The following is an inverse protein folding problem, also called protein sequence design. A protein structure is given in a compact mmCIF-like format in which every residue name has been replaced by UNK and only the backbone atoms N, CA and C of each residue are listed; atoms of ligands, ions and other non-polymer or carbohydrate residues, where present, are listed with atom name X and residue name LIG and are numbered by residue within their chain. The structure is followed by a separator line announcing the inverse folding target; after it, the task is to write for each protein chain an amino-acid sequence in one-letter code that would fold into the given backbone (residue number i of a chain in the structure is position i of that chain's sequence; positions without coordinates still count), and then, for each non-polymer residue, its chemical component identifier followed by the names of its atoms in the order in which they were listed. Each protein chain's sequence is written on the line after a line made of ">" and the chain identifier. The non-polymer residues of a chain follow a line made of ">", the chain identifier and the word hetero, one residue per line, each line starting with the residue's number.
data_IF_802011538100
#
_entry.id   IF_802011538100
#
_cell.length_a   1.000
_cell.length_b   1.000
_cell.length_c   1.000
_cell.angle_alpha   90.00
_cell.angle_beta   90.00
_cell.angle_gamma   90.00
#
_symmetry.space_group_name_H-M   'P 1'
#
loop_
_entity.id
_entity.type
_entity.pdbx_description
1 polymer ?
#
# COMPACT_ATOMS: atom_id res chain seq x y z
N UNK A 1 9.73 17.79 -20.65
CA UNK A 1 8.36 17.42 -21.02
C UNK A 1 7.55 16.93 -19.95
N UNK A 2 6.47 17.06 -19.49
CA UNK A 2 5.46 16.38 -18.44
C UNK A 2 5.54 15.09 -17.93
N UNK A 3 5.38 14.62 -16.45
CA UNK A 3 5.50 13.07 -16.37
C UNK A 3 4.44 12.83 -16.82
N UNK A 4 4.19 11.48 -17.35
CA UNK A 4 3.71 10.56 -17.98
C UNK A 4 2.30 10.53 -17.12
N UNK A 5 2.20 9.96 -15.83
CA UNK A 5 1.60 9.69 -14.80
C UNK A 5 0.85 10.98 -14.64
N UNK A 6 1.72 12.18 -13.93
CA UNK A 6 0.83 13.61 -14.03
C UNK A 6 -0.18 13.67 -15.11
N UNK A 7 0.00 13.80 -16.45
CA UNK A 7 -1.04 14.18 -17.50
C UNK A 7 -1.69 13.30 -17.64
N UNK A 8 -2.05 11.45 -16.96
CA UNK A 8 -2.76 10.92 -17.32
C UNK A 8 -3.90 11.17 -16.90
N UNK A 9 -2.92 11.25 -15.24
CA UNK A 9 -4.14 12.08 -13.95
C UNK A 9 -4.97 13.28 -13.76
N UNK A 10 -4.03 14.05 -14.06
CA UNK A 10 -4.82 15.59 -14.78
C UNK A 10 -5.73 14.99 -15.80
N UNK A 11 -6.06 14.58 -16.90
CA UNK A 11 -6.95 14.40 -17.89
C UNK A 11 -8.35 14.05 -16.74
N UNK A 12 -7.99 13.36 -16.02
CA UNK A 12 -9.05 11.98 -15.75
C UNK A 12 -9.70 13.54 -14.42
N UNK A 13 -9.25 13.96 -13.99
CA UNK A 13 -8.91 15.26 -12.86
C UNK A 13 -9.85 16.26 -13.27
N UNK A 14 -9.91 16.66 -14.44
CA UNK A 14 -10.17 17.64 -15.49
C UNK A 14 -12.34 17.32 -14.99
N UNK A 15 -12.85 15.90 -15.20
CA UNK A 15 -13.98 15.88 -15.43
C UNK A 15 -14.11 15.52 -13.75
N UNK A 16 -13.68 15.16 -12.88
CA UNK A 16 -14.09 14.52 -11.56
C UNK A 16 -13.91 15.98 -10.25
N UNK A 17 -13.94 15.52 -8.86
CA UNK A 17 -13.29 16.75 -7.72
C UNK A 17 -11.86 15.73 -7.54
N UNK A 18 -11.18 14.83 -7.74
CA UNK A 18 -9.97 14.73 -7.79
C UNK A 18 -9.64 13.19 -8.09
N UNK A 19 -8.39 12.88 -7.85
CA UNK A 19 -7.90 11.13 -8.17
C UNK A 19 -7.72 10.74 -6.35
N UNK A 20 -7.84 9.39 -6.08
CA UNK A 20 -7.31 8.80 -5.36
C UNK A 20 -6.69 7.16 -5.91
N UNK A 21 -5.27 7.17 -5.42
CA UNK A 21 -4.35 6.13 -5.90
C UNK A 21 -4.29 4.95 -4.38
N UNK A 22 -4.08 3.87 -5.13
CA UNK A 22 -3.96 2.69 -4.07
C UNK A 22 -2.95 1.99 -4.28
N UNK A 23 -1.79 1.60 -3.50
CA UNK A 23 -1.02 0.51 -3.70
C UNK A 23 -0.75 -0.22 -2.77
N UNK A 24 -0.28 -1.61 -3.22
CA UNK A 24 0.13 -2.12 -1.60
C UNK A 24 1.60 -2.42 -1.79
N UNK A 25 2.37 -3.28 -0.97
CA UNK A 25 3.97 -3.82 -0.54
C UNK A 25 3.73 -5.42 0.17
N UNK A 26 4.28 -5.90 -0.34
CA UNK A 26 4.66 -6.75 0.79
C UNK A 26 3.82 -8.03 0.38
N UNK A 27 3.38 -8.23 -0.66
CA UNK A 27 2.11 -9.37 -0.89
C UNK A 27 3.06 -10.80 -1.33
N UNK A 28 4.31 -10.25 -1.75
CA UNK A 28 4.95 -12.14 -2.52
C UNK A 28 5.61 -12.29 -1.39
N UNK A 29 6.19 -11.96 -0.29
CA UNK A 29 7.20 -11.99 1.03
C UNK A 29 6.54 -13.01 1.82
N UNK A 30 7.53 -13.87 2.10
CA UNK A 30 7.62 -14.88 3.24
C UNK A 30 7.55 -13.86 4.63
N UNK A 31 8.08 -13.04 4.54
CA UNK A 31 7.85 -12.90 6.38
C UNK A 31 7.53 -11.04 6.33
N UNK A 32 6.82 -10.89 7.69
CA UNK A 32 6.25 -9.45 7.24
C UNK A 32 4.73 -9.22 7.07
N UNK A 33 4.72 -7.80 7.06
CA UNK A 33 3.35 -7.46 6.99
C UNK A 33 2.97 -7.36 5.56
N UNK A 34 1.57 -7.04 5.25
CA UNK A 34 1.28 -6.35 4.42
C UNK A 34 0.83 -5.33 4.31
N UNK A 35 1.62 -4.18 3.55
CA UNK A 35 1.23 -2.53 3.73
C UNK A 35 0.45 -1.85 2.40
N UNK A 36 -0.23 -1.32 3.28
CA UNK A 36 -0.88 -0.50 1.64
C UNK A 36 -0.85 1.18 1.65
N UNK A 37 -0.46 2.04 0.81
CA UNK A 37 -0.17 3.39 0.83
C UNK A 37 -1.80 3.67 -0.02
N UNK A 38 -2.18 4.94 0.79
CA UNK A 38 -3.23 5.67 -0.35
C UNK A 38 -3.06 7.25 -0.37
N UNK A 39 -3.33 7.55 -1.51
CA UNK A 39 -3.38 9.27 -1.56
C UNK A 39 -4.31 10.00 -2.36
N UNK A 40 -4.76 10.81 -2.03
CA UNK A 40 -6.03 11.87 -2.51
C UNK A 40 -5.20 12.96 -2.78
N UNK A 41 -5.40 13.36 -4.34
CA UNK A 41 -5.22 14.45 -4.51
C UNK A 41 -6.74 15.11 -5.28
N UNK A 42 -6.41 16.27 -4.96
CA UNK A 42 -8.10 17.45 -5.28
C UNK A 42 -7.34 17.83 -6.38
N UNK A 43 -8.42 17.82 -7.61
CA UNK A 43 -8.24 18.45 -9.21
C UNK A 43 -7.38 19.58 -8.49
N UNK A 44 -7.66 20.53 -7.67
CA UNK A 44 -6.48 22.27 -7.60
C UNK A 44 -4.86 21.36 -7.64
N UNK A 45 -4.99 20.27 -6.97
CA UNK A 45 -3.36 19.76 -7.45
C UNK A 45 -2.45 19.90 -8.22
N UNK A 46 -3.89 19.57 -9.43
CA UNK A 46 -3.08 19.36 -11.04
C UNK A 46 -3.36 20.64 -11.67
N UNK A 47 -4.15 22.06 -10.92
CA UNK A 47 -3.50 23.51 -11.72
C UNK A 47 -2.23 23.68 -11.23
N UNK A 48 -2.13 23.05 -10.14
CA UNK A 48 -0.42 24.15 -9.40
C UNK A 48 0.71 23.67 -9.93
N UNK A 49 1.61 24.62 -10.78
CA UNK A 49 2.58 24.51 -11.71
C UNK A 49 3.64 24.08 -11.00
N UNK A 50 4.21 24.98 -9.38
CA UNK A 50 4.82 23.91 -8.26
C UNK A 50 4.43 22.57 -7.96
N UNK A 51 3.48 22.08 -7.85
CA UNK A 51 3.01 21.00 -7.81
C UNK A 51 3.34 20.16 -9.12
N UNK A 52 3.25 20.59 -10.49
CA UNK A 52 3.51 19.59 -11.56
C UNK A 52 4.87 19.39 -11.49
N UNK A 53 5.99 20.72 -10.86
CA UNK A 53 7.51 20.21 -10.58
C UNK A 53 7.97 19.65 -9.76
N UNK A 54 7.32 19.68 -8.59
CA UNK A 54 7.77 18.75 -7.77
C UNK A 54 7.81 17.14 -7.98
N UNK A 55 6.56 16.86 -8.33
CA UNK A 55 6.39 15.30 -9.05
C UNK A 55 6.77 14.97 -10.27
N UNK A 56 8.00 15.82 -11.14
CA UNK A 56 8.27 15.62 -12.36
C UNK A 56 9.32 14.34 -12.11
N UNK A 57 9.66 13.63 -11.12
CA UNK A 57 10.79 13.21 -10.84
C UNK A 57 9.56 11.65 -10.41
N UNK A 58 8.73 11.37 -9.79
CA UNK A 58 7.56 10.36 -9.59
C UNK A 58 7.37 9.53 -10.59
N UNK A 59 8.49 8.31 -10.51
CA UNK A 59 8.45 7.62 -11.20
C UNK A 59 8.06 6.13 -10.56
N UNK A 60 8.04 4.90 -11.25
CA UNK A 60 7.82 3.32 -10.81
C UNK A 60 9.03 3.39 -9.67
N UNK A 61 8.49 3.12 -8.48
CA UNK A 61 9.30 3.32 -6.83
C UNK A 61 10.26 1.65 -6.82
N UNK A 62 9.72 0.60 -8.12
CA UNK A 62 10.15 -0.54 -8.35
C UNK A 62 11.77 -0.68 -8.61
N UNK A 63 11.84 0.61 -9.35
CA UNK A 63 13.37 0.77 -10.00
C UNK A 63 14.02 1.40 -9.56
N UNK A 64 13.40 2.70 -8.48
CA UNK A 64 14.87 3.10 -7.71
C UNK A 64 15.40 2.36 -6.64
N UNK A 65 16.73 2.87 -6.41
CA UNK A 65 17.40 2.39 -5.00
C UNK A 65 16.57 3.39 -4.06
N UNK A 66 17.20 2.78 -2.97
CA UNK A 66 16.21 2.82 -1.54
C UNK A 66 16.53 4.37 -0.68
N UNK A 67 17.76 5.04 -1.14
CA UNK A 67 17.87 6.39 -1.13
C UNK A 67 16.95 7.58 -1.90
N UNK A 68 16.72 7.36 -3.04
CA UNK A 68 15.71 7.90 -3.79
C UNK A 68 14.31 7.67 -3.87
N UNK A 69 14.17 6.40 -3.10
CA UNK A 69 12.29 6.37 -2.81
C UNK A 69 12.55 6.78 -1.47
N UNK A 70 13.07 7.16 -0.56
CA UNK A 70 13.05 8.20 0.66
C UNK A 70 12.88 9.49 0.39
N UNK A 71 14.32 10.07 -0.66
CA UNK A 71 13.70 11.57 -1.08
C UNK A 71 12.50 11.76 -1.99
N UNK A 72 12.00 10.87 -2.97
CA UNK A 72 10.71 11.49 -2.96
C UNK A 72 9.50 10.86 -2.40
N UNK A 73 9.73 10.38 -1.22
CA UNK A 73 8.64 10.15 -0.29
C UNK A 73 8.70 11.61 0.77
N UNK A 74 9.97 11.92 0.71
CA UNK A 74 10.00 13.47 1.47
C UNK A 74 9.15 14.77 0.69
N UNK A 75 9.41 14.44 -0.19
CA UNK A 75 8.48 15.23 -1.45
C UNK A 75 6.68 15.19 -1.43
N UNK A 76 6.34 13.62 -1.39
CA UNK A 76 4.87 13.48 -1.15
C UNK A 76 4.70 14.26 0.40
N UNK A 77 5.66 13.77 1.52
CA UNK A 77 5.70 14.39 2.54
C UNK A 77 5.16 16.21 2.58
N UNK A 78 6.22 16.92 2.30
CA UNK A 78 6.04 18.14 2.04
C UNK A 78 5.25 18.74 0.94
N UNK A 79 4.55 18.31 0.29
CA UNK A 79 3.18 18.54 -0.45
C UNK A 79 2.34 18.37 0.59
N UNK A 80 2.04 17.27 1.35
CA UNK A 80 1.02 17.18 2.05
C UNK A 80 0.73 18.15 3.40
N UNK A 81 2.25 18.70 4.04
CA UNK A 81 2.20 19.71 4.56
C UNK A 81 2.14 20.46 4.46
N UNK A 82 1.85 21.05 3.03
CA UNK A 82 1.66 21.91 2.67
C UNK A 82 0.04 22.30 2.12
N UNK A 83 -0.88 21.11 2.09
CA UNK A 83 -2.06 20.90 2.32
C UNK A 83 -2.40 20.88 0.64
N UNK A 84 -1.68 20.27 0.13
CA UNK A 84 -1.91 19.95 -1.44
C UNK A 84 -2.37 18.79 -1.73
N UNK A 85 -1.46 17.86 -0.80
CA UNK A 85 -2.23 15.95 -1.15
C UNK A 85 -2.72 15.66 0.25
N UNK A 86 -3.46 14.56 0.60
CA UNK A 86 -3.42 14.12 1.62
C UNK A 86 -3.31 12.72 1.66
N UNK A 87 -2.64 11.72 2.70
CA UNK A 87 -2.02 10.37 2.31
C UNK A 87 -1.94 10.03 3.56
N UNK A 88 -2.28 8.21 3.72
CA UNK A 88 -2.16 7.48 4.50
C UNK A 88 -1.62 5.71 4.26
N UNK A 89 -0.87 5.12 5.33
CA UNK A 89 -0.82 4.04 4.94
C UNK A 89 -2.22 3.21 5.86
N UNK A 90 -1.97 1.51 5.38
CA UNK A 90 -2.45 1.02 6.51
C UNK A 90 -1.72 -0.48 6.31
N UNK A 91 -1.89 -0.96 7.35
CA UNK A 91 -1.33 -2.21 7.25
C UNK A 91 -2.21 -3.57 7.88
N UNK A 92 -1.94 -5.12 7.22
CA UNK A 92 -2.78 -6.40 7.42
C UNK A 92 -1.46 -7.08 8.28
N UNK A 93 -1.64 -7.95 9.42
CA UNK A 93 -0.52 -8.46 10.38
C UNK A 93 -0.67 -9.66 9.50
N UNK A 94 0.37 -10.58 9.99
CA UNK A 94 0.81 -12.17 9.43
C UNK A 94 -0.81 -12.96 10.34
N UNK A 95 -0.82 -12.87 11.40
CA UNK A 95 -2.46 -13.39 11.50
C UNK A 95 -3.27 -12.76 10.71
N UNK A 96 -3.79 -11.63 10.15
CA UNK A 96 -4.28 -11.49 9.25
C UNK A 96 -4.79 -11.82 7.66
N UNK A 97 -3.35 -12.37 7.76
CA UNK A 97 -2.54 -12.83 6.14
C UNK A 97 -2.77 -14.39 6.54
N UNK A 98 -3.32 -14.93 7.65
CA UNK A 98 -3.35 -16.39 7.92
C UNK A 98 -4.26 -16.77 8.07
N UNK A 99 -5.56 -15.53 8.22
CA UNK A 99 -6.93 -15.74 8.76
C UNK A 99 -7.90 -15.64 7.08
N UNK A 100 -7.62 -14.23 6.96
CA UNK A 100 -8.26 -13.67 5.45
C UNK A 100 -7.14 -13.84 4.53
N UNK A 101 -6.24 -14.83 4.33
CA UNK A 101 -5.65 -15.39 3.18
C UNK A 101 -4.86 -13.87 2.28
N UNK A 102 -4.22 -13.76 1.81
CA UNK A 102 -2.92 -12.67 0.99
C UNK A 102 -3.95 -11.74 0.54
N UNK A 103 -5.38 -12.43 -0.27
CA UNK A 103 -5.88 -11.19 -0.96
C UNK A 103 -6.79 -10.41 0.03
N UNK A 104 -7.58 -11.22 1.03
CA UNK A 104 -8.37 -10.79 2.44
C UNK A 104 -7.78 -9.76 2.94
N UNK A 105 -6.38 -9.89 3.23
CA UNK A 105 -5.51 -9.37 4.10
C UNK A 105 -4.84 -7.94 3.43
N UNK A 106 -4.78 -8.26 1.94
CA UNK A 106 -4.50 -7.02 1.18
C UNK A 106 -5.66 -5.58 1.36
N UNK A 107 -6.48 -6.24 0.39
CA UNK A 107 -8.08 -5.25 1.16
C UNK A 107 -8.41 -4.77 2.18
N UNK A 108 -7.93 -5.63 3.40
CA UNK A 108 -8.02 -4.67 5.13
C UNK A 108 -7.03 -3.85 4.91
N UNK A 109 -5.57 -4.31 4.39
CA UNK A 109 -4.54 -3.40 4.28
C UNK A 109 -5.23 -1.79 3.66
N UNK A 110 -5.60 -2.11 2.53
CA UNK A 110 -6.19 -0.78 1.64
C UNK A 110 -7.37 -0.20 1.92
N UNK A 111 -7.91 -0.93 3.13
CA UNK A 111 -9.55 -0.20 3.47
C UNK A 111 -8.78 0.68 4.81
N UNK A 112 -8.07 -0.09 5.74
CA UNK A 112 -7.67 0.94 6.53
C UNK A 112 -6.90 1.89 6.25
N UNK A 113 -5.79 2.03 5.08
CA UNK A 113 -5.28 3.08 4.25
C UNK A 113 -6.22 4.15 4.29
N UNK A 114 -7.40 3.94 2.82
CA UNK A 114 -8.55 4.86 2.49
C UNK A 114 -8.76 5.21 3.22
N UNK A 115 -9.82 4.77 5.01
CA UNK A 115 -10.33 4.85 5.75
C UNK A 115 -9.64 6.19 6.55
N UNK A 116 -8.73 5.81 7.06
CA UNK A 116 -7.11 6.77 7.33
C UNK A 116 -7.29 8.32 6.42
N UNK A 117 -6.78 7.45 5.33
CA UNK A 117 -6.93 9.26 4.50
C UNK A 117 -7.69 10.05 4.63
N UNK A 118 -9.15 9.30 4.65
CA UNK A 118 -10.30 10.30 4.35
C UNK A 118 -10.56 10.91 5.47
N UNK A 119 -10.19 10.66 6.79
CA UNK A 119 -10.05 11.33 8.02
C UNK A 119 -8.89 12.76 8.06
N UNK A 120 -8.03 12.44 7.36
CA UNK A 120 -7.04 13.34 7.46
C UNK A 120 -7.61 14.47 6.65
N UNK A 121 -8.24 13.72 5.20
CA UNK A 121 -8.70 14.83 4.37
C UNK A 121 -9.64 16.01 4.82
N UNK A 122 -10.29 15.55 6.08
CA UNK A 122 -11.37 16.33 6.87
C UNK A 122 -12.22 16.55 6.31
N UNK A 123 -13.03 15.52 5.46
CA UNK A 123 -13.85 14.95 4.65
C UNK A 123 -13.61 15.65 3.45
N UNK A 124 -12.88 16.22 3.14
CA UNK A 124 -12.54 16.17 1.85
C UNK A 124 -12.94 15.43 0.35
N UNK A 125 -12.57 14.16 1.33
CA UNK A 125 -12.84 13.15 0.26
C UNK A 125 -13.37 11.73 1.76
N UNK A 126 -14.44 11.47 1.13
CA UNK A 126 -14.27 9.91 1.78
C UNK A 126 -15.12 8.50 0.57
N UNK A 127 -14.68 7.57 1.23
CA UNK A 127 -15.00 6.22 0.33
C UNK A 127 -16.35 5.92 0.36
N UNK A 128 -17.17 5.73 -0.90
CA UNK A 128 -18.28 5.17 -1.18
C UNK A 128 -18.18 4.01 -0.84
N UNK A 129 -19.44 3.25 -0.16
CA UNK A 129 -19.63 1.84 -0.26
C UNK A 129 -20.13 0.98 -1.68
N UNK A 130 -19.53 0.36 -1.63
CA UNK A 130 -20.30 -0.36 -2.90
C UNK A 130 -22.19 -0.47 -2.90
N UNK A 131 -22.75 -0.73 -3.87
CA UNK A 131 -23.88 -0.62 -3.82
C UNK A 131 -24.15 -2.03 -4.55
N UNK A 132 -25.29 -2.92 -3.90
CA UNK A 132 -25.71 -3.72 -4.77
C UNK A 132 -26.09 -4.04 -5.71
N UNK A 133 -26.71 -2.99 -6.08
CA UNK A 133 -27.26 -2.20 -6.99
C UNK A 133 -26.80 -2.50 -8.15
N UNK A 134 -25.76 -1.90 -8.27
CA UNK A 134 -24.90 -1.42 -9.81
C UNK A 134 -24.70 -2.85 -10.61
N UNK A 135 -25.53 -3.66 -10.31
CA UNK A 135 -25.19 -4.93 -11.44
C UNK A 135 -26.14 -4.70 -12.62
N UNK A 136 -27.06 -3.61 -12.12
CA UNK A 136 -28.27 -3.43 -13.53
C UNK A 136 -28.85 -2.07 -13.75
N UNK A 137 -27.73 -0.90 -13.36
CA UNK A 137 -28.18 0.32 -13.32
C UNK A 137 -27.13 1.70 -14.58
N UNK A 138 -28.27 1.63 -15.51
CA UNK A 138 -27.73 2.31 -16.95
C UNK A 138 -27.62 3.76 -16.20
N UNK A 139 -28.13 3.81 -15.17
CA UNK A 139 -29.03 5.84 -15.03
C UNK A 139 -27.33 6.53 -15.28
N UNK A 140 -27.84 7.50 -16.63
CA UNK A 140 -26.98 8.37 -16.79
C UNK A 140 -26.47 9.57 -15.52
N UNK A 141 -25.37 9.90 -15.32
CA UNK A 141 -25.11 10.60 -14.38
C UNK A 141 -25.38 12.08 -14.99
N UNK A 142 -26.09 12.88 -14.82
CA UNK A 142 -26.47 14.17 -14.78
C UNK A 142 -25.07 15.05 -15.39
N UNK A 143 -24.31 15.80 -16.25
CA UNK A 143 -23.13 16.33 -16.32
C UNK A 143 -22.85 17.50 -14.73
N UNK A 144 -23.68 17.18 -13.83
CA UNK A 144 -23.10 18.40 -12.72
C UNK A 144 -22.44 17.37 -11.50
N UNK A 145 -22.92 16.27 -11.65
CA UNK A 145 -22.31 15.60 -10.49
C UNK A 145 -20.94 14.87 -10.50
N UNK A 146 -20.09 15.68 -10.71
CA UNK A 146 -18.31 15.41 -10.56
C UNK A 146 -18.39 14.33 -9.26
N UNK A 147 -18.05 13.22 -9.21
CA UNK A 147 -17.47 12.27 -8.57
C UNK A 147 -15.87 12.15 -8.07
N UNK A 148 -15.26 11.68 -7.34
CA UNK A 148 -13.94 11.37 -7.18
C UNK A 148 -13.46 9.98 -8.00
N UNK A 149 -12.39 9.87 -8.05
CA UNK A 149 -12.22 8.53 -8.69
C UNK A 149 -11.34 7.91 -8.09
N UNK A 150 -11.34 6.81 -8.07
CA UNK A 150 -10.70 5.50 -7.01
C UNK A 150 -10.14 4.97 -7.80
N UNK A 151 -8.47 4.81 -7.94
CA UNK A 151 -8.04 3.80 -8.75
C UNK A 151 -7.15 2.93 -7.45
N UNK A 152 -7.12 1.24 -8.05
CA UNK A 152 -6.17 0.66 -7.43
C UNK A 152 -5.81 0.16 -7.97
N UNK A 153 -4.25 -0.33 -7.99
CA UNK A 153 -3.15 -0.97 -9.07
C UNK A 153 -3.88 -2.58 -9.04
N UNK A 154 -3.50 -2.83 -9.94
CA UNK A 154 -4.08 -4.24 -10.68
C UNK A 154 -5.49 -3.96 -11.13
N UNK A 155 -5.78 -5.47 -10.62
CA UNK A 155 -7.80 -5.55 -10.86
C UNK A 155 -8.47 -5.27 -9.84
N UNK A 156 -9.76 -4.94 -10.26
CA UNK A 156 -10.30 -4.66 -8.89
C UNK A 156 -10.55 -5.63 -7.70
N UNK A 157 -10.39 -5.18 -6.79
CA UNK A 157 -10.36 -6.17 -5.69
C UNK A 157 -11.87 -5.61 -4.88
N UNK A 158 -12.26 -7.36 -5.23
CA UNK A 158 -13.62 -7.72 -4.70
C UNK A 158 -14.21 -7.38 -3.24
N UNK A 159 -13.30 -7.76 -2.54
CA UNK A 159 -13.55 -7.51 -1.11
C UNK A 159 -12.81 -6.61 -0.48
N UNK A 160 -12.95 -5.48 -1.24
CA UNK A 160 -12.55 -4.00 -1.03
C UNK A 160 -14.20 -3.75 -0.99
N UNK A 161 -14.39 -2.74 0.23
CA UNK A 161 -16.06 -2.67 0.12
C UNK A 161 -16.04 -1.17 -0.43
N UNK A 162 -15.34 -0.17 -0.90
CA UNK A 162 -15.79 0.78 -1.39
C UNK A 162 -15.42 0.76 -2.88
N UNK A 163 -16.30 1.65 -3.72
CA UNK A 163 -16.49 2.04 -4.92
C UNK A 163 -14.57 2.74 -5.82
N UNK A 164 -14.18 1.54 -6.57
CA UNK A 164 -13.14 1.63 -6.69
C UNK A 164 -13.10 0.99 -8.74
N UNK A 165 -12.44 1.53 -8.83
CA UNK A 165 -11.44 0.77 -10.56
C UNK A 165 -9.82 0.29 -10.26
N UNK A 166 -9.95 -1.04 -10.91
CA UNK A 166 -8.63 -1.28 -11.26
C UNK A 166 -7.76 -0.88 -12.31
N UNK A 167 -6.09 -0.62 -12.37
CA UNK A 167 -5.90 -0.28 -13.57
C UNK A 167 -4.29 -0.96 -13.40
N UNK A 168 -4.80 -2.05 -13.95
CA UNK A 168 -3.46 -2.77 -14.31
C UNK A 168 -2.00 -2.24 -14.55
N UNK A 169 -0.58 -2.55 -14.07
CA UNK A 169 0.45 -1.47 -13.86
C UNK A 169 -0.02 0.08 -13.77
N UNK A 170 -0.91 0.10 -12.88
CA UNK A 170 -1.32 1.63 -12.19
C UNK A 170 -0.02 2.54 -11.84
N UNK A 171 0.98 2.14 -11.19
CA UNK A 171 1.71 2.83 -10.49
C UNK A 171 2.41 2.91 -11.87
N UNK A 172 2.89 2.51 -12.89
CA UNK A 172 3.73 2.80 -14.02
C UNK A 172 2.52 4.04 -14.61
N UNK A 173 0.99 3.93 -15.12
CA UNK A 173 0.58 5.28 -15.45
C UNK A 173 -0.12 6.56 -14.37
N UNK A 174 -0.72 6.34 -13.47
CA UNK A 174 -1.13 7.01 -12.58
C UNK A 174 -0.09 7.59 -11.41
N UNK A 175 0.10 8.59 -11.33
CA UNK A 175 0.74 9.76 -10.29
C UNK A 175 -0.54 9.42 -9.03
N UNK A 176 -0.91 9.37 -8.84
CA UNK A 176 -1.81 9.25 -7.57
C UNK A 176 -1.51 7.18 -6.85
N UNK A 177 -1.56 6.71 -7.56
CA UNK A 177 -1.13 5.03 -7.95
C UNK A 177 0.18 5.00 -7.09
N UNK A 178 1.23 6.04 -8.15
CA UNK A 178 2.54 5.72 -7.96
C UNK A 178 3.03 6.20 -6.48
N UNK A 179 2.30 7.25 -6.36
CA UNK A 179 2.38 7.98 -5.13
C UNK A 179 1.99 6.68 -3.50
N UNK A 180 1.12 6.07 -3.84
CA UNK A 180 0.50 5.32 -3.32
C UNK A 180 1.41 3.84 -2.89
N UNK A 181 1.83 3.53 -4.11
CA UNK A 181 3.04 2.47 -3.84
C UNK A 181 4.25 3.07 -3.42
N UNK A 182 4.76 4.05 -3.33
CA UNK A 182 5.75 4.63 -2.88
C UNK A 182 5.39 5.19 -0.86
N UNK A 183 4.62 5.02 -0.81
CA UNK A 183 4.01 5.21 0.74
C UNK A 183 4.08 3.68 1.06
N UNK A 184 3.66 2.74 0.61
CA UNK A 184 3.17 1.59 0.97
C UNK A 184 4.47 1.05 0.96
N UNK A 185 5.89 1.31 0.08
CA UNK A 185 6.88 -0.08 0.00
C UNK A 185 7.54 1.13 0.86
N UNK A 186 7.91 2.03 0.81
CA UNK A 186 9.00 3.19 2.16
C UNK A 186 8.23 2.89 3.79
N UNK A 187 7.24 3.11 4.03
CA UNK A 187 6.37 2.29 5.40
C UNK A 187 6.81 1.20 5.67
N UNK A 188 6.49 0.25 4.99
CA UNK A 188 6.97 -1.24 4.81
C UNK A 188 8.33 -1.48 5.11
N UNK A 189 9.42 -0.80 4.54
CA UNK A 189 10.68 -1.03 4.06
C UNK A 189 11.19 -0.56 5.46
N UNK A 190 10.51 0.53 6.53
CA UNK A 190 11.04 1.08 7.92
C UNK A 190 10.08 0.20 8.74
N UNK A 191 9.08 -0.79 9.12
CA UNK A 191 8.73 -2.21 9.20
C UNK A 191 10.05 -3.15 9.43
N UNK A 192 10.33 -3.33 8.36
CA UNK A 192 11.19 -4.56 7.96
C UNK A 192 12.58 -4.34 8.73
N UNK A 193 13.07 -3.13 8.64
CA UNK A 193 14.26 -2.31 9.36
C UNK A 193 14.16 -2.37 10.86
N UNK A 194 13.38 -2.47 11.65
CA UNK A 194 12.64 -2.54 12.82
C UNK A 194 12.84 -4.09 13.37
N UNK A 195 12.77 -5.01 12.47
CA UNK A 195 12.66 -6.19 12.46
C UNK A 195 13.84 -6.84 12.46
N UNK A 196 14.59 -6.11 12.03
CA UNK A 196 15.89 -6.93 11.27
C UNK A 196 16.59 -6.77 12.57
N UNK A 197 16.41 -5.69 13.90
CA UNK A 197 17.02 -5.55 14.74
C UNK A 197 16.49 -6.39 15.91
N UNK A 198 15.00 -7.26 15.86
CA UNK A 198 15.18 -7.81 16.56
C UNK A 198 15.49 -10.12 15.95
N UNK A 199 15.42 -9.36 15.21
CA UNK A 199 15.68 -10.44 14.10
C UNK A 199 17.17 -10.78 13.28
N UNK A 200 17.94 -10.25 13.69
CA UNK A 200 19.58 -9.99 12.92
C UNK A 200 19.62 -11.41 12.43
N UNK A 201 19.52 -12.85 12.10
CA UNK A 201 19.92 -13.61 11.64
C UNK A 201 19.06 -14.01 9.77
N UNK A 202 17.86 -13.33 10.05
CA UNK A 202 17.39 -13.49 8.66
C UNK A 202 17.46 -12.36 7.51
N UNK A 203 18.18 -11.04 8.26
CA UNK A 203 18.93 -10.12 6.54
C UNK A 203 17.81 -9.35 6.57
N UNK A 204 16.39 -8.97 7.27
CA UNK A 204 15.53 -8.50 7.02
C UNK A 204 15.69 -6.85 6.88
N UNK A 205 16.33 -6.04 7.27
CA UNK A 205 17.29 -5.12 6.56
C UNK A 205 17.43 -5.14 5.27
N UNK A 206 18.33 -5.97 4.43
CA UNK A 206 18.20 -6.40 3.37
C UNK A 206 16.76 -6.47 2.35
N UNK A 207 16.59 -8.05 2.88
CA UNK A 207 15.51 -8.74 1.78
C UNK A 207 14.06 -8.39 2.34
N UNK A 208 14.10 -7.50 3.01
CA UNK A 208 12.77 -6.73 3.46
C UNK A 208 11.61 -7.68 3.44
N UNK A 209 11.78 -9.10 3.79
CA UNK A 209 10.81 -10.84 4.16
C UNK A 209 10.99 -11.08 2.57
N UNK A 210 11.21 -10.67 1.17
CA UNK A 210 11.50 -11.69 0.68
C UNK A 210 12.30 -12.89 0.49
N UNK A 211 12.30 -13.85 -0.61
CA UNK A 211 12.77 -15.33 -0.52
C UNK A 211 13.87 -15.12 -0.89
N UNK A 212 15.06 -14.05 -1.05
CA UNK A 212 16.45 -14.51 -1.07
C UNK A 212 17.47 -15.35 -1.06
N UNK A 213 18.18 -15.62 -1.23
CA UNK A 213 19.05 -17.07 -0.82
C UNK A 213 19.68 -16.68 0.60
N UNK A 214 19.81 -15.29 0.96
CA UNK A 214 20.33 -15.36 2.19
C UNK A 214 19.13 -15.52 3.13
N UNK A 215 17.60 -15.48 3.14
CA UNK A 215 16.79 -15.36 4.09
C UNK A 215 16.45 -16.80 3.67
N UNK A 216 16.48 -17.55 2.92
CA UNK A 216 16.05 -18.94 2.53
C UNK A 216 17.04 -19.78 3.23
N UNK A 217 18.12 -19.44 3.92
CA UNK A 217 19.54 -20.26 3.79
C UNK A 217 18.94 -19.84 5.64
N UNK A 218 19.16 -18.46 6.29
CA UNK A 218 18.41 -18.38 7.23
C UNK A 218 17.72 -18.93 8.17
N UNK A 219 16.50 -19.32 6.96
CA UNK A 219 15.29 -20.41 7.62
C UNK A 219 15.72 -21.25 7.82
N UNK A 220 16.61 -21.96 7.06
CA UNK A 220 17.09 -23.40 7.43
C UNK A 220 18.12 -23.75 8.52
N UNK A 221 18.90 -22.43 8.56
CA UNK A 221 19.74 -22.98 9.81
C UNK A 221 19.00 -22.27 11.19
N UNK A 222 17.90 -21.35 11.25
CA UNK A 222 17.59 -20.96 12.14
C UNK A 222 16.05 -20.84 12.66
N UNK A 223 15.35 -22.24 11.58
CA UNK A 223 13.89 -22.10 11.62
C UNK A 223 13.01 -20.60 11.49
N UNK A 224 11.73 -20.32 11.88
CA UNK A 224 10.94 -19.74 10.87
C UNK A 224 10.60 -18.86 12.77
N UNK A 225 10.10 -17.74 12.57
CA UNK A 225 9.59 -16.76 13.76
C UNK A 225 8.45 -16.39 13.75
N UNK A 226 7.62 -15.82 14.36
CA UNK A 226 6.54 -15.27 14.24
C UNK A 226 6.42 -14.23 13.39
N UNK A 227 7.03 -13.51 12.66
CA UNK A 227 6.95 -13.19 11.15
C UNK A 227 7.11 -14.26 10.24
N UNK A 228 7.34 -15.05 10.19
CA UNK A 228 7.12 -15.17 8.91
C UNK A 228 5.44 -16.01 8.18
N UNK A 229 5.22 -16.19 7.69
CA UNK A 229 3.94 -16.34 7.05
C UNK A 229 3.97 -17.78 6.47
N UNK A 230 3.80 -18.97 7.44
CA UNK A 230 3.34 -20.41 7.71
C UNK A 230 2.74 -20.82 6.27
N UNK A 231 1.16 -20.01 5.66
CA UNK A 231 1.45 -20.71 4.25
C UNK A 231 2.38 -20.42 3.22
N UNK A 232 3.07 -19.67 3.11
CA UNK A 232 4.05 -19.57 2.33
C UNK A 232 4.81 -20.03 2.55
N UNK A 233 5.61 -21.13 3.54
CA UNK A 233 6.91 -21.55 3.77
C UNK A 233 6.42 -23.17 3.63
N UNK A 234 4.92 -23.82 3.23
CA UNK A 234 4.79 -24.99 3.27
C UNK A 234 5.52 -25.65 2.07
N UNK A 235 5.64 -25.57 0.58
CA UNK A 235 6.39 -25.83 -0.30
C UNK A 235 7.82 -25.49 -0.01
N UNK A 236 8.78 -24.58 0.64
CA UNK A 236 9.82 -24.32 1.30
C UNK A 236 10.51 -25.04 2.26
N UNK A 237 9.59 -25.72 3.18
CA UNK A 237 10.35 -26.19 4.15
C UNK A 237 8.96 -27.59 4.42
N UNK A 238 9.32 -28.65 3.69
CA UNK A 238 8.40 -29.38 3.96
C UNK A 238 8.70 -30.87 5.35
N UNK A 239 7.76 -30.51 6.19
CA UNK A 239 8.09 -31.08 7.73
C UNK A 239 8.13 -30.15 8.21
N UNK A 240 8.12 -28.60 8.20
CA UNK A 240 8.28 -28.02 9.56
C UNK A 240 7.29 -27.93 9.97
N UNK A 241 6.87 -28.35 11.66
CA UNK A 241 5.65 -27.93 12.22
C UNK A 241 5.66 -26.43 12.56
N UNK A 242 4.28 -26.04 12.62
CA UNK A 242 4.41 -24.63 12.69
C UNK A 242 5.40 -24.38 14.37
N UNK A 243 5.38 -23.46 14.01
CA UNK A 243 6.23 -22.55 15.48
C UNK A 243 5.40 -22.63 16.65
N UNK A 244 5.44 -23.42 17.67
CA UNK A 244 4.72 -23.18 18.98
C UNK A 244 4.17 -20.91 19.09
N UNK A 245 3.05 -21.38 19.42
CA UNK A 245 3.48 -19.57 19.81
C UNK A 245 3.64 -19.26 20.99
N UNK A 246 4.64 -18.76 20.87
CA UNK A 246 5.46 -18.58 22.17
C UNK A 246 4.26 -17.30 22.73
N UNK A 247 3.11 -17.52 23.67
CA UNK A 247 2.36 -17.47 24.54
C UNK A 247 3.44 -16.13 25.17
N UNK A 248 2.62 -14.89 25.17
CA UNK A 248 3.76 -13.64 25.77
C UNK A 248 3.30 -13.38 26.93
N UNK A 249 2.38 -14.45 27.68
CA UNK A 249 1.63 -14.35 28.76
C UNK A 249 2.19 -14.99 30.27
N UNK A 250 3.74 -15.67 29.68
CA UNK A 250 4.13 -16.45 30.42
C UNK A 250 5.02 -15.84 31.18
N UNK A 251 5.24 -14.44 30.98
CA UNK A 251 7.09 -13.78 31.59
C UNK A 251 6.13 -12.23 32.23
N UNK A 252 5.03 -12.38 32.83
CA UNK A 252 4.43 -11.40 33.92
C UNK A 252 4.33 -11.80 34.96
N UNK A 253 4.88 -12.44 35.35
CA UNK A 253 4.98 -12.55 37.26
C UNK A 253 5.87 -11.94 38.48
N UNK A 254 4.79 -10.96 38.58
CA UNK A 254 5.76 -9.61 39.60
C UNK A 254 6.08 -10.45 41.24
N UNK A 255 7.37 -10.56 41.22
CA UNK A 255 7.40 -10.22 42.93
C UNK A 255 7.68 -8.96 43.37
#
# INVERSE_FOLDING_TARGET
>A
MANPRWTYDRKEAKRSLGIVGVDEAGRGCLAGPVVAGAVVLPVEFFLKAANRKACFEMNDSKQFAEERREKLYTVILGLAEQGELFWASGESSIEEIETENIVGATCLAMKRALDEVSAKSKQLWSPEPKSEEDLFSTTGSSEDDKKWVVRVDGRPMKRLPYEHQGLVKGDTISLAIAMGSLIAKVTRDQIMRKFAEEFPAYDFASNKGYGSPNHLKALKENGVTRLHRPRFLRNLLPGSEQPKRDDPQSQLSFE
#
